data_IF_508518818249
#
_entry.id   IF_508518818249
#
_cell.length_a   1.000
_cell.length_b   1.000
_cell.length_c   1.000
_cell.angle_alpha   90.00
_cell.angle_beta   90.00
_cell.angle_gamma   90.00
#
_symmetry.space_group_name_H-M   'P 1'
#
loop_
_entity.id
_entity.type
_entity.pdbx_description
1 polymer ?
#
# COMPACT_ATOMS: atom_id res chain seq x y z
N UNK A 1 -11.21 12.91 13.82
CA UNK A 1 -11.81 11.73 14.95
C UNK A 1 -11.56 10.10 15.30
N UNK A 2 -11.84 9.67 13.79
CA UNK A 2 -11.94 8.37 13.40
C UNK A 2 -10.30 7.56 13.15
N UNK A 3 -9.58 8.48 12.36
CA UNK A 3 -7.74 7.92 12.46
C UNK A 3 -7.57 8.15 13.77
N UNK A 4 -7.43 9.13 14.38
CA UNK A 4 -7.27 9.02 16.20
C UNK A 4 -7.74 7.72 16.91
N UNK A 5 -9.01 7.68 16.85
CA UNK A 5 -9.19 6.19 17.72
C UNK A 5 -9.24 5.18 17.21
N UNK A 6 -8.86 4.98 15.42
CA UNK A 6 -8.38 3.92 15.06
C UNK A 6 -6.85 3.63 15.78
N UNK A 7 -5.88 4.55 15.74
CA UNK A 7 -4.56 4.86 16.14
C UNK A 7 -4.04 4.50 17.58
N UNK A 8 -5.21 5.01 18.70
CA UNK A 8 -4.90 5.04 19.44
C UNK A 8 -5.89 3.66 20.35
N UNK A 9 -6.69 3.28 19.84
CA UNK A 9 -7.20 2.07 20.44
C UNK A 9 -7.79 1.12 19.78
N UNK A 10 -7.37 0.90 18.56
CA UNK A 10 -7.64 -0.35 17.98
C UNK A 10 -6.54 -0.73 17.36
N UNK A 11 -6.01 -0.49 16.47
CA UNK A 11 -4.24 -0.98 15.90
C UNK A 11 -3.71 -1.38 17.01
N UNK A 12 -3.32 -0.66 18.30
CA UNK A 12 -2.43 -1.27 19.19
C UNK A 12 -2.73 -2.75 19.58
N UNK A 13 -3.90 -2.83 19.19
CA UNK A 13 -4.30 -4.86 19.72
C UNK A 13 -3.85 -5.81 18.94
N UNK A 14 -3.43 -5.60 18.12
CA UNK A 14 -2.36 -6.15 16.93
C UNK A 14 -1.59 -6.05 16.07
N UNK A 15 -0.86 -4.68 16.26
CA UNK A 15 0.25 -3.78 15.05
C UNK A 15 0.58 -2.86 15.69
N UNK A 16 1.61 -2.34 15.77
CA UNK A 16 2.35 -1.65 16.02
C UNK A 16 2.39 0.00 15.29
N UNK A 17 1.47 1.14 16.10
CA UNK A 17 1.52 2.09 15.67
C UNK A 17 2.65 3.51 15.16
N UNK A 18 3.11 3.60 14.61
CA UNK A 18 4.44 4.69 14.80
C UNK A 18 4.35 5.79 13.30
N UNK A 19 5.41 6.81 13.77
CA UNK A 19 4.72 7.88 12.52
C UNK A 19 6.42 8.16 11.33
N UNK A 20 6.18 8.30 10.47
CA UNK A 20 7.25 8.33 9.48
C UNK A 20 8.36 8.75 10.33
N UNK A 21 8.76 9.90 11.13
CA UNK A 21 9.89 10.23 11.97
C UNK A 21 10.61 9.36 12.53
N UNK A 22 9.80 8.61 13.46
CA UNK A 22 10.35 6.91 14.10
C UNK A 22 11.65 6.46 13.17
N UNK A 23 10.15 6.04 11.59
CA UNK A 23 10.54 4.78 11.29
C UNK A 23 12.21 5.51 10.07
N UNK A 24 12.62 6.73 9.90
CA UNK A 24 13.34 7.32 9.11
C UNK A 24 14.37 6.98 10.24
N UNK A 25 14.01 6.94 11.80
CA UNK A 25 15.25 7.39 12.78
C UNK A 25 15.67 6.08 12.56
N UNK A 26 14.90 4.34 13.14
CA UNK A 26 15.34 3.81 12.91
C UNK A 26 15.76 3.00 11.78
N UNK A 27 15.79 3.59 10.62
CA UNK A 27 16.20 3.21 8.84
C UNK A 27 18.02 3.87 9.03
N UNK A 28 18.23 5.07 9.70
CA UNK A 28 19.51 5.91 9.80
C UNK A 28 20.23 4.89 10.51
N UNK A 29 20.05 3.87 12.01
CA UNK A 29 20.53 2.81 12.40
C UNK A 29 21.14 1.63 11.44
N UNK A 30 20.94 1.28 10.23
CA UNK A 30 21.07 0.39 9.42
C UNK A 30 21.95 0.40 8.25
N UNK A 31 22.91 1.47 8.19
CA UNK A 31 23.55 1.69 7.17
C UNK A 31 24.15 0.30 6.24
N UNK A 32 23.87 0.79 5.10
CA UNK A 32 24.43 -0.06 3.66
C UNK A 32 24.92 -1.10 3.75
N UNK A 33 24.46 -2.04 2.76
CA UNK A 33 24.81 -3.18 1.68
C UNK A 33 23.79 -3.71 1.09
N UNK A 34 23.22 -3.29 0.31
CA UNK A 34 23.02 -3.92 -1.64
C UNK A 34 22.70 -2.99 -2.11
N UNK A 35 23.45 -2.31 -3.50
CA UNK A 35 22.94 -1.97 -4.47
C UNK A 35 22.05 -2.30 -5.25
N UNK A 36 20.56 -1.83 -5.17
CA UNK A 36 19.11 -2.59 -5.33
C UNK A 36 19.33 -3.09 -6.80
N UNK A 37 19.23 -4.34 -6.86
CA UNK A 37 18.90 -4.77 -8.20
C UNK A 37 17.29 -4.98 -8.33
N UNK A 38 16.91 -4.71 -9.36
CA UNK A 38 15.78 -4.10 -9.92
C UNK A 38 14.47 -5.61 -9.68
N UNK A 39 13.19 -5.11 -9.58
CA UNK A 39 12.70 -6.68 -8.80
C UNK A 39 12.43 -7.32 -9.95
N UNK A 40 12.41 -8.76 -9.88
CA UNK A 40 12.00 -9.39 -10.99
C UNK A 40 10.22 -9.36 -11.64
N UNK A 41 9.91 -9.46 -12.74
CA UNK A 41 8.79 -9.59 -13.35
C UNK A 41 7.67 -10.08 -13.00
N UNK A 42 6.19 -9.81 -12.72
CA UNK A 42 5.36 -10.53 -11.58
C UNK A 42 5.00 -11.81 -12.70
N UNK A 43 5.38 -11.54 -14.53
CA UNK A 43 6.02 -13.50 -14.66
C UNK A 43 6.79 -14.43 -14.57
N UNK A 44 7.78 -13.70 -14.09
CA UNK A 44 9.23 -14.49 -13.60
C UNK A 44 8.38 -15.17 -12.00
N UNK A 45 7.87 -14.44 -11.69
CA UNK A 45 7.37 -14.88 -10.01
C UNK A 45 6.80 -15.77 -9.89
N UNK A 46 5.68 -16.21 -10.84
CA UNK A 46 4.74 -17.66 -10.84
C UNK A 46 5.47 -18.86 -11.08
N UNK A 47 6.57 -18.58 -11.46
CA UNK A 47 7.46 -20.01 -11.80
C UNK A 47 8.31 -20.55 -10.45
N UNK A 48 8.71 -19.47 -9.82
CA UNK A 48 9.85 -20.19 -8.53
C UNK A 48 9.03 -20.90 -7.04
N UNK A 49 9.45 -22.02 -6.99
CA UNK A 49 9.01 -22.55 -5.84
C UNK A 49 10.00 -21.80 -4.09
N UNK A 50 9.41 -21.91 -3.35
CA UNK A 50 9.52 -21.67 -1.74
C UNK A 50 10.31 -22.49 -0.82
N UNK A 51 11.42 -22.33 -0.95
CA UNK A 51 12.13 -23.22 -0.24
C UNK A 51 13.00 -22.38 0.89
N UNK A 52 12.83 -22.69 2.14
CA UNK A 52 13.04 -22.16 3.58
C UNK A 52 14.03 -20.84 3.78
N UNK A 53 13.83 -20.14 4.59
CA UNK A 53 14.85 -18.98 4.78
C UNK A 53 14.71 -19.14 6.85
N UNK A 54 16.44 -19.75 6.81
CA UNK A 54 16.81 -18.91 8.61
C UNK A 54 16.23 -17.65 8.95
N UNK A 55 15.60 -16.75 9.98
CA UNK A 55 15.26 -15.91 10.40
C UNK A 55 15.95 -15.40 11.89
N UNK A 56 17.24 -16.28 11.31
CA UNK A 56 18.40 -14.78 12.70
C UNK A 56 18.97 -14.10 12.20
N UNK A 57 19.23 -13.32 12.46
CA UNK A 57 20.51 -12.02 12.22
C UNK A 57 20.66 -11.49 10.89
N UNK A 58 18.80 -11.20 10.63
CA UNK A 58 18.52 -9.93 9.56
C UNK A 58 18.47 -8.72 9.76
N UNK A 59 19.32 -7.58 8.92
CA UNK A 59 19.59 -6.68 9.31
C UNK A 59 18.18 -5.79 9.44
N UNK A 60 17.74 -4.76 9.98
CA UNK A 60 16.49 -3.87 9.92
C UNK A 60 16.28 -3.66 8.72
N UNK A 61 15.08 -3.25 8.06
CA UNK A 61 14.51 -3.73 6.73
C UNK A 61 15.02 -4.24 5.86
N UNK A 62 16.06 -5.62 6.29
CA UNK A 62 16.14 -6.43 4.95
C UNK A 62 14.88 -7.18 4.32
N UNK A 63 14.68 -7.43 5.06
CA UNK A 63 13.02 -8.38 4.79
C UNK A 63 11.23 -7.96 5.16
N UNK A 64 11.28 -6.12 5.19
CA UNK A 64 10.81 -5.28 4.82
C UNK A 64 9.86 -5.16 3.88
N UNK A 65 8.55 -4.74 3.78
CA UNK A 65 7.79 -4.82 2.39
C UNK A 65 6.82 -3.10 3.21
N UNK A 66 6.57 -1.98 2.50
CA UNK A 66 6.31 -0.86 2.49
C UNK A 66 4.65 -1.06 1.46
N UNK A 67 3.39 -1.07 1.90
CA UNK A 67 2.04 -1.48 0.63
C UNK A 67 1.91 -0.16 1.14
N UNK A 68 1.68 0.42 -0.07
CA UNK A 68 1.36 1.60 -0.32
C UNK A 68 -0.66 1.49 -0.91
N UNK A 69 -1.57 1.80 0.10
CA UNK A 69 -3.08 1.52 -0.05
C UNK A 69 -3.80 2.74 -0.21
N UNK A 70 -4.55 2.56 -1.92
CA UNK A 70 -5.25 4.03 -2.10
C UNK A 70 -4.75 5.40 -2.41
N UNK A 71 -3.66 5.16 -2.72
CA UNK A 71 -3.01 6.71 -3.48
C UNK A 71 -3.29 6.39 -5.05
N UNK A 72 -4.76 6.94 -5.05
CA UNK A 72 -5.52 6.95 -6.57
C UNK A 72 -5.98 8.93 -6.67
N UNK A 73 -6.14 8.87 -7.87
CA UNK A 73 -6.28 10.11 -8.09
C UNK A 73 -8.65 10.31 -7.41
N UNK A 74 -8.93 9.62 -7.64
CA UNK A 74 -10.24 9.40 -6.72
C UNK A 74 -10.35 9.55 -5.64
N UNK A 75 -9.27 9.13 -4.71
CA UNK A 75 -8.90 9.36 -2.90
C UNK A 75 -8.17 11.07 -2.92
N UNK A 76 -7.08 11.66 -3.75
CA UNK A 76 -6.16 11.99 -3.56
C UNK A 76 -6.25 13.39 -4.61
N UNK A 77 -6.94 13.54 -5.57
CA UNK A 77 -6.83 14.28 -6.49
C UNK A 77 -8.01 15.19 -6.34
N UNK A 78 -7.93 16.74 -6.49
CA UNK A 78 -8.82 17.96 -5.48
C UNK A 78 -10.02 17.61 -6.31
N UNK A 79 -10.26 16.96 -7.59
CA UNK A 79 -11.48 16.89 -7.69
C UNK A 79 -11.67 15.35 -8.65
N UNK A 80 -11.22 14.23 -7.13
CA UNK A 80 -11.20 13.23 -6.81
C UNK A 80 -12.71 12.68 -6.21
N UNK A 81 -13.47 11.46 -7.02
CA UNK A 81 -14.91 11.41 -6.64
C UNK A 81 -14.78 11.33 -5.00
N UNK A 82 -14.02 10.33 -4.35
CA UNK A 82 -13.90 10.37 -2.64
C UNK A 82 -12.94 11.58 -1.99
N UNK A 83 -12.60 12.38 -3.04
CA UNK A 83 -11.53 13.48 -2.09
C UNK A 83 -11.74 13.51 -0.57
N UNK A 84 -13.11 13.93 -0.31
CA UNK A 84 -14.04 14.19 0.79
C UNK A 84 -13.63 13.82 2.05
N UNK A 85 -13.46 12.37 1.25
CA UNK A 85 -13.43 11.05 2.39
C UNK A 85 -12.31 10.99 3.28
N UNK A 86 -10.87 11.91 2.38
CA UNK A 86 -9.55 12.07 2.86
C UNK A 86 -9.25 13.10 2.93
N UNK A 87 -9.80 14.43 2.73
CA UNK A 87 -9.47 15.53 2.35
C UNK A 87 -8.60 16.26 3.61
N UNK A 88 -8.84 16.24 4.95
CA UNK A 88 -8.72 16.68 6.17
C UNK A 88 -7.04 16.03 6.26
N UNK A 89 -6.80 14.67 6.14
CA UNK A 89 -5.55 13.80 5.94
C UNK A 89 -4.57 13.98 4.92
N UNK A 90 -5.24 14.31 3.40
CA UNK A 90 -4.85 13.96 2.38
C UNK A 90 -3.07 14.55 2.17
N UNK A 91 -3.26 15.93 2.35
CA UNK A 91 -2.01 16.75 2.17
C UNK A 91 -1.05 15.98 3.14
N UNK A 92 -0.82 15.79 4.76
CA UNK A 92 -0.14 15.22 5.13
C UNK A 92 0.54 14.05 5.07
N UNK A 93 -0.76 13.11 4.91
CA UNK A 93 -0.15 11.87 4.53
C UNK A 93 0.23 11.88 3.29
N UNK A 94 0.31 12.00 2.12
CA UNK A 94 1.21 11.96 0.89
C UNK A 94 2.39 12.70 1.23
N UNK A 95 2.62 14.18 2.30
CA UNK A 95 3.82 14.65 2.37
C UNK A 95 4.89 13.29 2.92
N UNK A 96 4.31 12.78 3.89
CA UNK A 96 4.56 12.20 5.17
C UNK A 96 5.25 10.62 4.38
N UNK A 97 4.40 9.82 3.10
CA UNK A 97 4.69 8.78 2.32
C UNK A 97 5.87 9.10 1.92
N UNK A 98 6.00 10.49 1.13
CA UNK A 98 6.59 10.87 -0.10
C UNK A 98 7.99 10.88 0.53
N UNK A 99 8.15 11.25 2.00
CA UNK A 99 9.41 11.59 2.79
C UNK A 99 9.87 10.31 3.09
N UNK A 100 8.95 9.50 3.56
CA UNK A 100 9.34 7.96 3.35
C UNK A 100 9.69 6.86 2.26
N UNK A 101 9.10 7.29 0.96
CA UNK A 101 9.69 6.99 -0.25
C UNK A 101 11.18 7.25 -0.34
N UNK A 102 11.34 8.71 -0.09
CA UNK A 102 12.65 9.45 -0.81
C UNK A 102 13.65 8.66 -0.04
N UNK A 103 13.74 8.69 0.97
CA UNK A 103 14.58 7.69 2.40
C UNK A 103 14.86 6.66 2.05
N UNK A 104 13.80 5.17 1.37
CA UNK A 104 14.18 3.84 0.90
C UNK A 104 14.49 3.50 -0.45
N UNK A 105 14.05 4.44 -1.45
CA UNK A 105 13.95 4.77 -2.93
C UNK A 105 15.28 3.80 -3.32
N UNK A 106 16.64 3.99 -2.26
CA UNK A 106 17.59 3.62 -2.76
C UNK A 106 18.11 2.08 -2.39
N UNK A 107 17.15 1.76 -1.15
CA UNK A 107 17.56 0.46 -0.48
C UNK A 107 16.76 -0.90 -1.12
N UNK A 108 16.54 -1.60 -0.83
CA UNK A 108 16.52 -3.45 -0.64
C UNK A 108 14.92 -3.33 -0.28
N UNK A 109 14.45 -2.05 0.65
CA UNK A 109 13.16 -2.34 0.74
C UNK A 109 12.08 -2.43 0.01
N UNK A 110 11.08 -3.62 -0.09
CA UNK A 110 9.84 -4.19 -1.05
C UNK A 110 9.14 -3.04 -1.19
N UNK A 111 8.69 -2.02 -2.32
CA UNK A 111 7.69 -1.09 -2.68
C UNK A 111 6.33 -1.63 -3.19
N UNK A 112 5.37 -1.71 -2.74
CA UNK A 112 4.34 -2.49 -3.04
C UNK A 112 2.90 -1.07 -3.07
N UNK A 113 2.52 -0.88 -4.40
CA UNK A 113 1.34 -0.62 -4.59
C UNK A 113 0.26 -1.04 -4.67
N UNK A 114 -0.91 -1.40 -4.11
CA UNK A 114 -2.21 -2.56 -4.37
C UNK A 114 -3.62 -1.47 -4.84
N UNK A 115 -3.82 -0.91 -6.05
CA UNK A 115 -4.60 -0.10 -6.42
C UNK A 115 -5.77 -0.88 -6.80
N UNK A 116 -7.42 -0.08 -6.02
CA UNK A 116 -8.43 -0.83 -5.82
C UNK A 116 -8.51 -0.60 -7.05
N UNK A 117 -9.32 -0.99 -8.23
CA UNK A 117 -9.91 -0.86 -9.46
C UNK A 117 -10.87 -1.61 -9.33
N UNK A 118 -12.24 -1.12 -9.76
CA UNK A 118 -13.61 -1.77 -10.71
C UNK A 118 -13.62 -2.02 -12.17
N UNK A 119 -14.36 -3.26 -12.38
CA UNK A 119 -15.23 -3.76 -13.96
C UNK A 119 -16.04 -2.00 -13.97
N UNK A 120 -16.27 -2.03 -15.41
CA UNK A 120 -16.44 -0.71 -15.72
C UNK A 120 -18.04 -0.88 -15.50
N UNK A 121 -18.86 -1.87 -15.07
CA UNK A 121 -20.35 -2.52 -14.53
C UNK A 121 -20.13 -2.98 -12.83
N UNK A 122 -18.97 -2.42 -12.10
CA UNK A 122 -19.29 -3.14 -10.59
C UNK A 122 -19.94 -4.43 -10.65
N UNK A 123 -19.53 -5.23 -11.26
CA UNK A 123 -20.13 -6.13 -11.39
C UNK A 123 -19.78 -7.70 -9.62
N UNK A 124 -18.54 -6.90 -9.40
CA UNK A 124 -17.99 -7.74 -8.20
C UNK A 124 -18.26 -6.73 -7.07
N UNK A 125 -19.62 -6.34 -7.27
CA UNK A 125 -20.34 -5.35 -6.03
C UNK A 125 -21.80 -5.63 -5.91
N UNK A 126 -22.28 -6.78 -5.41
CA UNK A 126 -23.40 -7.41 -4.92
C UNK A 126 -23.84 -6.99 -3.91
N UNK A 127 -25.08 -6.14 -4.23
CA UNK A 127 -25.73 -5.64 -2.91
C UNK A 127 -24.55 -4.88 -1.71
N UNK A 128 -23.81 -3.73 -2.42
CA UNK A 128 -22.71 -3.29 -1.63
C UNK A 128 -23.43 -2.60 -0.14
N UNK A 129 -22.49 -2.47 0.64
CA UNK A 129 -22.61 -1.35 2.01
C UNK A 129 -21.84 -0.66 2.06
N UNK A 130 -21.88 0.59 3.25
CA UNK A 130 -21.11 1.17 3.70
C UNK A 130 -19.99 2.05 2.87
N UNK A 131 -18.92 2.00 2.54
CA UNK A 131 -17.78 2.55 1.50
C UNK A 131 -17.74 2.17 -0.04
N UNK A 132 -17.77 0.54 0.14
CA UNK A 132 -18.13 0.49 -1.57
C UNK A 132 -19.82 0.91 -1.95
N UNK A 133 -20.57 0.83 -1.22
CA UNK A 133 -21.44 1.20 -2.02
C UNK A 133 -21.31 2.70 -2.66
N UNK A 134 -21.05 3.57 -1.48
CA UNK A 134 -20.98 4.88 -2.14
C UNK A 134 -19.68 4.93 -3.43
N UNK A 135 -18.67 3.98 -3.30
CA UNK A 135 -17.79 3.51 -4.84
C UNK A 135 -18.29 3.73 -5.75
N UNK A 136 -19.76 2.57 -5.72
CA UNK A 136 -20.36 1.99 -7.12
C UNK A 136 -21.36 3.73 -7.28
N UNK A 137 -21.77 4.01 -6.78
CA UNK A 137 -22.85 5.26 -6.34
C UNK A 137 -22.05 6.48 -7.46
N UNK A 138 -21.05 6.66 -6.82
CA UNK A 138 -19.92 7.62 -7.68
C UNK A 138 -19.08 7.38 -8.37
N UNK A 139 -19.15 6.28 -8.72
CA UNK A 139 -18.59 5.35 -9.92
C UNK A 139 -17.03 5.50 -10.26
N UNK A 140 -16.14 5.56 -8.41
CA UNK A 140 -15.31 5.84 -8.31
C UNK A 140 -14.13 4.46 -8.62
N UNK A 141 -12.99 4.35 -8.84
CA UNK A 141 -12.23 3.33 -9.15
C UNK A 141 -12.63 2.44 -10.32
N UNK A 142 -13.47 3.38 -10.78
CA UNK A 142 -13.59 2.20 -12.39
C UNK A 142 -12.60 2.25 -13.26
N UNK A 143 -12.13 1.02 -13.98
CA UNK A 143 -11.25 0.83 -14.72
C UNK A 143 -11.23 1.30 -16.25
N UNK A 144 -10.19 2.23 -16.29
CA UNK A 144 -10.17 2.97 -17.67
C UNK A 144 -10.36 4.52 -17.22
N UNK A 145 -11.21 5.20 -16.12
CA UNK A 145 -11.01 5.95 -15.76
C UNK A 145 -9.89 6.94 -14.79
N UNK A 146 -9.49 8.34 -15.57
CA UNK A 146 -8.71 8.93 -14.52
C UNK A 146 -8.21 8.57 -13.30
N UNK A 147 -9.85 8.84 -12.62
CA UNK A 147 -9.69 8.38 -11.18
C UNK A 147 -9.69 6.95 -10.41
N UNK A 148 -9.25 6.01 -11.51
CA UNK A 148 -8.49 4.59 -10.73
C UNK A 148 -7.01 4.59 -11.12
N UNK A 149 -6.13 5.65 -11.47
CA UNK A 149 -4.81 5.53 -11.87
C UNK A 149 -4.26 6.12 -10.06
N UNK A 150 -3.02 5.66 -10.09
CA UNK A 150 -2.18 6.49 -9.12
C UNK A 150 -2.24 7.83 -9.50
N UNK A 151 -1.51 8.79 -8.43
CA UNK A 151 -1.32 9.99 -8.58
C UNK A 151 0.27 10.15 -9.33
N UNK A 152 0.18 11.23 -9.58
CA UNK A 152 1.74 12.08 -10.22
C UNK A 152 2.02 11.61 -8.87
N UNK A 153 2.27 11.65 -8.10
CA UNK A 153 3.55 11.88 -7.16
C UNK A 153 4.09 10.22 -6.59
N UNK A 154 3.20 9.07 -6.67
CA UNK A 154 3.39 7.87 -6.38
C UNK A 154 3.74 7.26 -8.35
N UNK A 155 3.06 7.98 -9.24
CA UNK A 155 3.81 7.63 -10.54
C UNK A 155 5.50 7.88 -10.89
N UNK A 156 5.55 9.05 -9.81
CA UNK A 156 7.38 9.13 -10.18
C UNK A 156 7.91 8.63 -9.50
N UNK A 157 8.13 7.67 -9.01
CA UNK A 157 8.54 6.48 -9.12
C UNK A 157 9.01 5.21 -9.96
N UNK A 158 7.69 5.34 -11.09
CA UNK A 158 8.19 4.09 -11.76
C UNK A 158 8.20 2.67 -11.55
N UNK A 159 9.17 2.13 -11.85
CA UNK A 159 9.28 0.72 -11.93
C UNK A 159 9.80 0.56 -10.36
N UNK A 160 10.23 1.50 -9.50
CA UNK A 160 10.71 1.08 -8.09
C UNK A 160 9.71 0.75 -6.85
N UNK A 161 8.69 1.27 -7.77
CA UNK A 161 6.85 0.86 -6.61
C UNK A 161 6.47 -0.45 -7.61
N UNK A 162 6.24 -1.65 -7.39
CA UNK A 162 5.55 -2.81 -7.96
C UNK A 162 4.29 -2.77 -7.78
N UNK A 163 3.38 -2.46 -8.85
CA UNK A 163 2.19 -2.52 -8.78
C UNK A 163 1.75 -3.86 -8.63
N UNK A 164 0.60 -4.29 -7.60
CA UNK A 164 -0.40 -5.37 -7.67
C UNK A 164 -1.47 -5.44 -7.75
N UNK A 165 -1.87 -5.81 -8.75
CA UNK A 165 -3.21 -5.94 -9.52
C UNK A 165 -4.23 -6.90 -8.91
N UNK A 166 -5.47 -6.71 -8.65
CA UNK A 166 -6.48 -7.46 -8.64
C UNK A 166 -7.13 -7.07 -7.40
N UNK A 167 -7.07 -6.29 -6.69
CA UNK A 167 -7.93 -5.79 -5.97
C UNK A 167 -9.06 -4.78 -6.11
N UNK A 168 -10.61 -5.94 -5.79
CA UNK A 168 -11.41 -5.28 -6.13
C UNK A 168 -12.36 -4.72 -4.72
N UNK A 169 -11.80 -4.95 -3.68
CA UNK A 169 -12.36 -4.81 -2.31
C UNK A 169 -11.66 -4.16 -1.34
N UNK A 170 -11.75 -4.44 -0.33
CA UNK A 170 -11.65 -3.72 0.90
C UNK A 170 -9.80 -3.67 1.46
N UNK A 171 -9.66 -5.33 1.87
CA UNK A 171 -8.19 -6.11 2.13
C UNK A 171 -7.44 -6.48 1.03
N UNK A 172 -6.38 -5.81 1.09
CA UNK A 172 -5.22 -6.01 -0.03
C UNK A 172 -4.68 -7.06 -0.88
N UNK A 173 -4.71 -8.15 0.34
CA UNK A 173 -4.65 -9.88 -0.20
C UNK A 173 -5.69 -10.33 -0.86
N UNK A 174 -6.96 -9.97 -0.85
CA UNK A 174 -7.96 -10.41 -1.12
C UNK A 174 -8.12 -10.56 -2.80
N UNK A 175 -8.07 -11.14 -3.42
CA UNK A 175 -8.22 -11.13 -5.43
C UNK A 175 -6.68 -10.59 -5.86
N UNK A 176 -5.73 -10.46 -5.38
CA UNK A 176 -4.59 -10.36 -5.63
C UNK A 176 -3.66 -11.32 -5.19
N UNK A 177 -2.24 -11.37 -5.95
CA UNK A 177 -1.17 -12.02 -5.70
C UNK A 177 -0.10 -11.50 -4.01
N UNK A 178 -0.73 -11.01 -3.54
CA UNK A 178 0.13 -10.09 -2.56
C UNK A 178 0.50 -11.12 -1.35
N UNK A 179 0.02 -12.05 -1.16
CA UNK A 179 0.48 -12.96 0.15
C UNK A 179 1.49 -13.60 -0.33
N UNK A 180 1.40 -14.16 -1.73
CA UNK A 180 2.42 -14.89 -2.72
C UNK A 180 4.00 -14.39 -2.79
N UNK A 181 3.44 -12.96 -3.32
CA UNK A 181 4.58 -12.29 -3.16
C UNK A 181 5.41 -11.78 -2.23
N UNK A 182 5.15 -11.62 -0.95
CA UNK A 182 5.45 -11.64 0.09
C UNK A 182 6.08 -12.32 0.75
N UNK A 183 5.56 -14.14 0.77
CA UNK A 183 6.71 -15.22 1.36
C UNK A 183 7.33 -15.71 0.28
N UNK A 184 7.50 -15.32 -0.94
CA UNK A 184 8.42 -15.67 -2.30
C UNK A 184 9.47 -14.05 -1.96
N UNK A 185 9.35 -13.17 -1.54
CA UNK A 185 10.56 -12.21 -0.95
C UNK A 185 10.72 -12.48 0.22
N UNK A 186 10.01 -13.12 1.19
CA UNK A 186 10.75 -13.81 2.51
C UNK A 186 10.71 -12.52 3.36
N UNK A 187 9.41 -11.82 2.99
CA UNK A 187 9.27 -10.69 3.83
C UNK A 187 9.05 -10.70 5.35
N UNK A 188 9.52 -10.34 6.66
CA UNK A 188 8.77 -10.44 7.70
C UNK A 188 7.70 -9.67 8.46
N UNK A 189 8.57 -8.22 8.28
CA UNK A 189 7.90 -7.01 8.60
C UNK A 189 6.79 -6.09 7.32
N UNK A 190 5.72 -5.77 7.56
CA UNK A 190 4.96 -4.86 6.97
C UNK A 190 4.73 -3.35 7.55
N UNK A 191 5.18 -2.73 6.53
CA UNK A 191 4.44 -0.87 6.88
C UNK A 191 3.40 -1.02 5.93
N UNK A 192 2.21 -0.85 6.32
CA UNK A 192 0.92 0.03 5.83
C UNK A 192 1.03 1.25 5.99
N UNK A 193 0.90 2.18 4.53
CA UNK A 193 0.99 3.47 4.24
C UNK A 193 -0.29 3.72 3.67
N UNK A 194 -1.47 4.55 3.59
CA UNK A 194 -2.45 5.30 2.62
C UNK A 194 -3.54 5.48 3.40
N UNK A 195 -4.43 5.02 2.85
CA UNK A 195 -6.17 5.06 2.86
C UNK A 195 -6.98 4.60 2.42
N UNK A 196 -8.34 4.29 3.33
CA UNK A 196 -8.78 5.14 4.20
C UNK A 196 -7.95 4.08 5.96
N UNK A 197 -7.33 4.70 6.75
CA UNK A 197 -7.30 3.86 8.29
C UNK A 197 -8.32 3.14 8.38
N UNK A 198 -9.47 3.28 8.55
CA UNK A 198 -11.00 2.28 9.50
C UNK A 198 -11.26 1.51 8.50
N UNK A 199 -10.78 1.39 7.27
CA UNK A 199 -11.12 0.70 5.95
C UNK A 199 -10.59 0.04 5.50
N UNK A 200 -9.27 0.50 4.20
CA UNK A 200 -8.49 -0.37 3.39
C UNK A 200 -7.26 -0.65 4.35
N UNK A 201 -6.87 0.01 5.07
CA UNK A 201 -5.65 -0.16 6.14
C UNK A 201 -5.84 -1.11 6.98
N UNK A 202 -7.11 -0.77 7.69
CA UNK A 202 -7.55 -1.77 8.86
C UNK A 202 -8.03 -3.24 8.44
N UNK A 203 -8.61 -3.47 7.46
CA UNK A 203 -9.14 -4.90 6.25
C UNK A 203 -7.93 -5.57 6.04
N UNK A 204 -6.89 -4.64 5.83
CA UNK A 204 -5.35 -5.51 5.32
C UNK A 204 -4.44 -5.87 6.37
#
# INVERSE_FOLDING_TARGET
AEQTYYCKDIFPLYADVTTTTAILERLKGAEAGRIYAAPPSVASLMQTSLDSAQVAGCRPFERTAIILIGYQNDYFGADGKLHQVIDASARSVLANTTRLLEAVKGTDVLLIQTPIIFTPDYSELVEPSGILKIIKDVQAFRAGDPGSDAIPEIKAYGERILSVPGKRGLNAFTGTCLDGLLRMEKVTDIVLCGAVTSVCIDST
#
